data_IF_224051619702
#
_entry.id   IF_224051619702
#
_cell.length_a   1.000
_cell.length_b   1.000
_cell.length_c   1.000
_cell.angle_alpha   90.00
_cell.angle_beta   90.00
_cell.angle_gamma   90.00
#
_symmetry.space_group_name_H-M   'P 1'
#
loop_
_entity.id
_entity.type
_entity.pdbx_description
1 polymer ?
#
# COMPACT_ATOMS: atom_id res chain seq x y z
N UNK A 1 -30.73 -17.16 12.39
CA UNK A 1 -29.08 -16.49 12.40
C UNK A 1 -28.78 -14.82 12.23
N UNK A 2 -28.80 -14.46 13.60
CA UNK A 2 -28.32 -13.28 13.77
C UNK A 2 -26.97 -12.82 12.80
N UNK A 3 -27.31 -11.58 12.00
CA UNK A 3 -26.43 -10.81 11.38
C UNK A 3 -24.84 -10.31 11.82
N UNK A 4 -24.18 -11.13 12.58
CA UNK A 4 -23.10 -10.91 14.06
C UNK A 4 -22.13 -10.36 12.48
N UNK A 5 -22.16 -10.23 11.36
CA UNK A 5 -20.98 -9.92 10.34
C UNK A 5 -20.90 -8.29 10.72
N UNK A 6 -21.33 -7.89 11.65
CA UNK A 6 -21.63 -6.29 11.61
C UNK A 6 -21.05 -6.33 13.79
N UNK A 7 -20.26 -7.04 14.25
CA UNK A 7 -20.21 -6.61 15.73
C UNK A 7 -19.62 -5.59 15.26
N UNK A 8 -19.73 -4.18 16.54
CA UNK A 8 -19.57 -2.89 16.50
C UNK A 8 -18.03 -2.86 16.72
N UNK A 9 -17.47 -3.91 17.17
CA UNK A 9 -15.87 -4.64 17.86
C UNK A 9 -15.61 -4.21 16.03
N UNK A 10 -15.97 -4.92 15.17
CA UNK A 10 -15.09 -4.55 13.75
C UNK A 10 -14.93 -3.39 13.88
N UNK A 11 -15.93 -2.62 13.96
CA UNK A 11 -16.01 -1.16 13.27
C UNK A 11 -15.41 0.11 14.11
N UNK A 12 -14.99 -0.15 15.18
CA UNK A 12 -13.83 0.48 16.59
C UNK A 12 -12.77 -0.24 15.90
N UNK A 13 -12.34 -1.46 15.62
CA UNK A 13 -10.91 -1.33 15.11
C UNK A 13 -10.55 -0.77 13.59
N UNK A 14 -11.78 -1.20 12.71
CA UNK A 14 -11.76 -0.26 11.67
C UNK A 14 -11.08 1.51 11.50
N UNK A 15 -11.86 2.30 12.77
CA UNK A 15 -12.03 3.24 13.05
C UNK A 15 -10.54 3.42 13.88
N UNK A 16 -10.45 2.99 14.38
CA UNK A 16 -9.20 3.06 15.00
C UNK A 16 -7.38 2.47 14.24
N UNK A 17 -7.57 1.80 13.17
CA UNK A 17 -6.67 1.76 12.48
C UNK A 17 -6.81 2.97 11.13
N UNK A 18 -7.72 3.43 10.77
CA UNK A 18 -8.00 4.76 10.06
C UNK A 18 -7.41 6.27 10.81
N UNK A 19 -7.77 5.82 12.03
CA UNK A 19 -7.58 6.81 13.05
C UNK A 19 -5.15 6.95 12.69
N UNK A 20 -4.89 5.63 13.03
CA UNK A 20 -3.27 5.68 12.92
C UNK A 20 -3.01 6.02 11.21
N UNK A 21 -3.65 5.72 10.62
CA UNK A 21 -3.24 6.12 9.07
C UNK A 21 -3.22 7.59 8.85
N UNK A 22 -4.26 8.31 9.21
CA UNK A 22 -4.30 9.76 9.01
C UNK A 22 -2.93 10.31 10.13
N UNK A 23 -2.49 9.54 11.26
CA UNK A 23 -1.83 10.27 12.13
C UNK A 23 0.06 9.68 11.40
N UNK A 24 0.01 8.26 10.41
CA UNK A 24 0.56 7.71 9.39
C UNK A 24 1.36 8.59 8.60
N UNK A 25 -0.16 9.15 8.19
CA UNK A 25 0.09 10.31 6.52
C UNK A 25 0.75 11.46 6.92
N UNK A 26 0.10 12.14 7.94
CA UNK A 26 0.84 13.20 8.72
C UNK A 26 1.82 13.27 9.48
N UNK A 27 2.37 12.47 9.74
CA UNK A 27 3.99 12.07 10.23
C UNK A 27 4.86 12.16 9.05
N UNK A 28 4.20 11.32 7.64
CA UNK A 28 5.04 11.16 6.37
C UNK A 28 5.47 12.62 5.90
N UNK A 29 4.38 13.14 5.78
CA UNK A 29 3.90 14.63 5.03
C UNK A 29 5.19 15.88 6.25
N UNK A 30 4.83 15.41 7.45
CA UNK A 30 5.99 16.58 7.98
C UNK A 30 7.21 16.15 8.11
N UNK A 31 7.61 14.99 8.11
CA UNK A 31 8.76 14.49 7.81
C UNK A 31 9.48 14.75 6.30
N UNK A 32 8.89 14.57 5.27
CA UNK A 32 8.67 15.02 3.90
C UNK A 32 9.26 16.76 3.71
N UNK A 33 8.24 17.55 4.39
CA UNK A 33 8.15 18.89 4.55
C UNK A 33 9.65 19.32 5.24
N UNK A 34 10.10 18.70 6.12
CA UNK A 34 11.47 18.67 6.93
C UNK A 34 12.40 18.63 6.31
N UNK A 35 12.45 17.36 5.62
CA UNK A 35 13.51 17.40 4.33
C UNK A 35 13.89 18.11 3.33
N UNK A 36 12.47 18.60 3.18
CA UNK A 36 12.52 19.56 1.71
C UNK A 36 12.93 20.86 2.63
N UNK A 37 13.02 21.47 3.40
CA UNK A 37 13.41 23.00 4.39
C UNK A 37 14.61 22.47 4.33
N UNK A 38 15.20 21.75 4.52
CA UNK A 38 16.99 21.06 5.01
C UNK A 38 17.54 20.95 3.72
N UNK A 39 16.81 21.15 2.62
CA UNK A 39 17.14 21.01 1.02
C UNK A 39 17.62 19.62 0.45
N UNK A 40 16.91 18.80 1.23
CA UNK A 40 17.23 17.43 1.24
C UNK A 40 15.49 17.23 -0.28
N UNK A 41 16.13 16.70 -1.18
CA UNK A 41 14.92 16.38 -2.13
C UNK A 41 15.26 14.95 -2.23
N UNK A 42 14.60 13.63 -2.22
CA UNK A 42 15.07 12.32 -2.32
C UNK A 42 14.39 11.68 -3.53
N UNK A 43 13.54 12.84 -4.24
CA UNK A 43 12.29 12.29 -5.30
C UNK A 43 12.35 13.34 -5.78
N UNK A 44 11.50 12.81 -7.39
CA UNK A 44 10.39 14.28 -7.96
C UNK A 44 9.34 15.03 -6.80
N UNK A 45 8.93 15.67 -7.16
CA UNK A 45 7.89 16.60 -5.84
C UNK A 45 6.30 15.30 -6.23
N UNK A 46 6.16 14.84 -7.19
CA UNK A 46 5.16 14.42 -7.96
C UNK A 46 5.09 12.73 -7.15
N UNK A 47 6.75 12.24 -7.71
CA UNK A 47 7.53 10.78 -7.12
C UNK A 47 6.88 10.79 -5.55
N UNK A 48 7.26 11.77 -4.56
CA UNK A 48 7.32 11.90 -3.07
C UNK A 48 5.64 11.82 -3.07
N UNK A 49 4.96 12.81 -3.48
CA UNK A 49 3.88 12.98 -3.06
C UNK A 49 2.83 11.15 -3.10
N UNK A 50 3.16 10.35 -4.28
CA UNK A 50 2.62 9.14 -4.88
C UNK A 50 3.18 8.62 -3.87
N UNK A 51 4.54 8.28 -3.59
CA UNK A 51 5.26 7.22 -2.73
C UNK A 51 4.73 7.27 -1.05
N UNK A 52 4.20 8.23 -0.87
CA UNK A 52 3.89 8.78 0.29
C UNK A 52 2.22 8.39 1.09
N UNK A 53 1.56 8.70 -0.61
CA UNK A 53 -0.20 8.37 -0.33
C UNK A 53 0.12 6.79 -0.01
N UNK A 54 0.98 6.50 -1.30
CA UNK A 54 0.96 4.52 -1.34
C UNK A 54 1.80 3.88 0.22
N UNK A 55 2.44 4.55 0.35
CA UNK A 55 2.94 4.16 1.86
C UNK A 55 2.33 4.14 2.33
N UNK A 56 1.31 4.95 3.24
CA UNK A 56 -0.02 5.44 3.90
C UNK A 56 -1.12 4.47 3.80
N UNK A 57 -1.35 4.25 2.43
CA UNK A 57 -2.62 3.01 1.76
C UNK A 57 -1.82 1.72 2.19
N UNK A 58 -0.64 1.33 2.07
CA UNK A 58 -0.04 0.32 2.69
C UNK A 58 0.09 -0.34 3.56
N UNK A 59 0.22 0.96 4.52
CA UNK A 59 0.75 0.24 6.20
C UNK A 59 -0.92 0.23 6.97
N UNK A 60 -1.80 1.34 6.31
CA UNK A 60 -3.82 1.04 6.47
C UNK A 60 -3.81 -0.93 6.10
N UNK A 61 -3.48 -1.16 5.05
CA UNK A 61 -3.84 -2.26 4.58
C UNK A 61 -3.40 -3.08 5.42
N UNK A 62 -2.11 -3.30 5.37
CA UNK A 62 -1.26 -4.06 6.19
C UNK A 62 -1.96 -4.27 8.13
N UNK A 63 -2.29 -3.23 8.62
CA UNK A 63 -3.07 -3.43 9.51
C UNK A 63 -4.75 -3.68 9.71
N UNK A 64 -5.09 -3.58 8.62
CA UNK A 64 -6.53 -4.42 8.45
C UNK A 64 -6.39 -5.50 8.41
N UNK A 65 -5.23 -6.20 7.74
CA UNK A 65 -5.27 -7.67 7.09
C UNK A 65 -4.26 -8.30 8.59
N UNK A 66 -3.36 -7.57 9.60
CA UNK A 66 -2.78 -8.08 10.67
C UNK A 66 -3.91 -8.27 12.01
N UNK A 67 -4.92 -7.39 12.27
CA UNK A 67 -6.43 -7.20 12.69
C UNK A 67 -6.86 -8.21 12.25
N UNK A 68 -6.97 -9.10 11.18
CA UNK A 68 -8.50 -9.63 10.83
C UNK A 68 -9.32 -9.05 10.55
N UNK A 69 -9.33 -8.19 10.40
CA UNK A 69 -10.85 -7.23 9.57
C UNK A 69 -10.84 -7.04 8.06
N UNK A 70 -11.91 -7.31 7.70
CA UNK A 70 -12.17 -7.13 5.98
C UNK A 70 -12.03 -5.57 5.87
N UNK A 71 -11.23 -5.60 4.71
CA UNK A 71 -11.75 -3.89 3.95
C UNK A 71 -12.47 -3.35 3.50
N UNK A 72 -13.40 -4.72 2.80
CA UNK A 72 -14.50 -4.55 2.03
C UNK A 72 -15.41 -5.32 2.27
N UNK A 73 -16.25 -4.72 2.62
CA UNK A 73 -18.03 -5.59 3.16
C UNK A 73 -18.46 -6.79 1.96
N UNK A 74 -18.09 -6.18 0.37
CA UNK A 74 -18.82 -7.01 -0.63
C UNK A 74 -17.57 -7.98 -1.29
N UNK A 75 -17.73 -9.05 -1.50
CA UNK A 75 -16.89 -9.43 -2.28
C UNK A 75 -16.24 -8.68 -3.71
N UNK A 76 -17.38 -8.36 -4.44
CA UNK A 76 -17.02 -7.99 -5.55
C UNK A 76 -16.32 -6.45 -4.90
N UNK A 77 -16.19 -5.67 -4.08
CA UNK A 77 -15.62 -4.66 -3.95
C UNK A 77 -14.14 -5.10 -3.41
N UNK A 78 -14.09 -6.00 -2.92
CA UNK A 78 -12.54 -6.53 -3.03
C UNK A 78 -11.80 -7.67 -4.00
N UNK A 79 -12.60 -8.01 -5.03
CA UNK A 79 -12.46 -8.84 -6.75
C UNK A 79 -11.67 -7.22 -6.91
N UNK A 80 -12.44 -5.84 -7.06
CA UNK A 80 -12.07 -4.69 -7.89
C UNK A 80 -10.62 -4.51 -7.65
N UNK A 81 -10.76 -4.27 -6.17
CA UNK A 81 -8.88 -3.72 -5.40
C UNK A 81 -8.45 -4.99 -5.94
N UNK A 82 -8.53 -6.36 -5.64
CA UNK A 82 -7.76 -6.75 -6.04
C UNK A 82 -6.96 -7.53 -7.56
N UNK A 83 -7.98 -7.16 -8.01
CA UNK A 83 -8.05 -6.75 -9.64
C UNK A 83 -6.59 -5.41 -10.25
N UNK A 84 -7.29 -4.62 -9.71
CA UNK A 84 -6.65 -2.82 -9.82
C UNK A 84 -5.20 -3.21 -9.42
N UNK A 85 -4.79 -3.43 -7.93
CA UNK A 85 -3.78 -3.52 -7.53
C UNK A 85 -2.81 -4.90 -7.76
N UNK A 86 -3.28 -5.94 -8.69
CA UNK A 86 -2.74 -6.74 -9.59
C UNK A 86 -1.93 -5.83 -10.68
N UNK A 87 -3.34 -5.67 -11.70
CA UNK A 87 -2.71 -5.20 -12.93
C UNK A 87 -1.44 -3.84 -12.56
N UNK A 88 -2.06 -2.97 -11.40
CA UNK A 88 -1.17 -2.30 -11.54
C UNK A 88 0.32 -2.64 -10.88
N UNK A 89 0.15 -3.53 -10.28
CA UNK A 89 1.68 -3.98 -9.60
C UNK A 89 2.59 -5.07 -11.06
N UNK A 90 1.43 -5.61 -11.61
CA UNK A 90 2.36 -6.18 -13.15
C UNK A 90 3.05 -4.82 -13.49
N UNK A 91 1.84 -4.16 -14.32
CA UNK A 91 2.36 -2.79 -15.40
C UNK A 91 3.59 -2.21 -14.65
N UNK A 92 3.86 -1.88 -13.40
CA UNK A 92 4.89 -1.14 -12.95
C UNK A 92 6.32 -2.29 -12.33
N UNK A 93 5.94 -3.26 -12.43
CA UNK A 93 7.29 -4.47 -12.35
C UNK A 93 7.77 -4.61 -13.67
N UNK A 94 6.91 -4.97 -15.12
CA UNK A 94 7.26 -4.76 -16.16
C UNK A 94 8.39 -3.82 -16.65
N UNK A 95 7.72 -2.29 -16.35
CA UNK A 95 8.40 -1.16 -16.92
C UNK A 95 9.23 -0.97 -16.13
N UNK A 96 9.69 -1.14 -14.63
CA UNK A 96 11.04 -1.56 -13.31
C UNK A 96 11.89 -1.61 -14.35
N UNK A 97 11.62 -3.29 -15.17
CA UNK A 97 12.10 -4.50 -15.22
C UNK A 97 12.79 -4.00 -17.16
N UNK A 98 11.91 -3.42 -17.54
CA UNK A 98 12.54 -2.56 -18.87
C UNK A 98 13.61 -1.98 -18.89
N UNK A 99 13.24 -0.94 -18.06
CA UNK A 99 14.56 0.78 -17.94
C UNK A 99 15.50 -0.13 -17.35
N UNK A 100 15.32 -0.68 -16.41
CA UNK A 100 16.93 -1.43 -15.98
C UNK A 100 17.35 -2.25 -17.11
N UNK A 101 16.94 -3.12 -17.37
CA UNK A 101 17.65 -3.79 -18.94
C UNK A 101 18.12 -2.95 -19.65
N UNK A 102 17.57 -1.55 -19.85
CA UNK A 102 18.12 -0.59 -20.91
C UNK A 102 19.02 0.16 -20.40
N UNK A 103 19.24 0.08 -18.91
CA UNK A 103 20.21 0.92 -18.21
C UNK A 103 20.15 1.91 -17.54
N UNK A 104 18.50 2.19 -17.25
CA UNK A 104 18.27 3.17 -16.41
C UNK A 104 18.67 2.82 -15.26
N UNK A 105 19.35 4.12 -14.14
CA UNK A 105 19.94 3.94 -12.79
C UNK A 105 18.18 4.42 -12.05
N UNK A 106 18.77 3.55 -10.79
CA UNK A 106 17.24 3.37 -9.76
C UNK A 106 17.56 5.13 -9.37
N UNK A 107 19.01 5.64 -8.83
CA UNK A 107 19.11 6.83 -8.25
C UNK A 107 20.13 7.34 -9.41
N UNK A 108 19.50 8.64 -9.31
CA UNK A 108 20.22 9.30 -10.03
C UNK A 108 20.69 11.36 -9.07
N UNK A 109 21.78 11.79 -9.12
CA UNK A 109 22.10 13.24 -8.14
C UNK A 109 21.42 12.88 -7.13
N UNK A 110 21.30 11.73 -6.03
CA UNK A 110 20.82 11.44 -4.75
C UNK A 110 19.04 11.41 -4.62
N UNK A 111 18.63 11.22 -6.12
CA UNK A 111 16.92 11.15 -6.17
C UNK A 111 16.94 10.17 -6.61
N UNK A 112 15.42 9.66 -6.23
CA UNK A 112 15.10 8.16 -6.85
C UNK A 112 14.69 9.14 -8.54
N UNK A 113 15.07 7.95 -9.36
CA UNK A 113 14.58 8.46 -11.19
C UNK A 113 13.09 7.90 -11.09
N UNK A 114 12.55 7.91 -12.10
CA UNK A 114 11.50 7.59 -12.65
C UNK A 114 11.46 5.94 -12.14
N UNK A 115 12.29 5.51 -13.07
CA UNK A 115 12.84 3.65 -12.71
C UNK A 115 12.59 3.40 -10.96
N UNK A 116 13.09 3.93 -10.43
CA UNK A 116 13.27 3.64 -9.02
C UNK A 116 11.95 3.82 -8.65
N UNK A 117 10.91 4.84 -9.11
CA UNK A 117 10.31 5.28 -8.70
C UNK A 117 8.70 4.36 -8.79
N UNK A 118 8.81 3.74 -9.92
CA UNK A 118 8.03 2.44 -10.60
C UNK A 118 8.63 1.19 -9.95
N UNK A 119 9.86 1.26 -9.32
CA UNK A 119 10.03 -0.27 -9.08
C UNK A 119 9.85 -0.14 -7.44
N UNK A 120 9.84 1.02 -6.91
CA UNK A 120 9.38 1.13 -5.66
C UNK A 120 7.88 1.11 -5.12
N UNK A 121 7.15 1.53 -5.79
CA UNK A 121 5.49 1.81 -6.20
C UNK A 121 5.26 0.46 -6.35
N UNK A 122 5.71 -0.82 -7.30
CA UNK A 122 5.28 -1.53 -7.67
C UNK A 122 5.47 -2.40 -6.29
N UNK A 123 6.94 -2.34 -5.75
CA UNK A 123 6.79 -2.88 -4.12
C UNK A 123 5.66 -2.56 -3.22
N UNK A 124 5.37 -1.61 -3.31
CA UNK A 124 3.87 -0.77 -2.52
C UNK A 124 2.81 -1.92 -2.71
N UNK A 125 2.44 -2.04 -4.17
CA UNK A 125 1.17 -2.65 -4.53
C UNK A 125 2.08 -4.38 -4.67
N UNK A 126 2.97 -4.82 -4.10
CA UNK A 126 2.90 -6.35 -3.66
C UNK A 126 2.40 -6.76 -2.53
N UNK A 127 3.25 -5.56 -1.30
CA UNK A 127 2.99 -5.75 -0.34
C UNK A 127 1.46 -5.94 0.04
N UNK A 128 0.67 -4.68 -0.31
CA UNK A 128 -0.80 -4.79 -0.49
C UNK A 128 -1.27 -6.34 -0.80
N UNK A 129 -0.69 -6.26 -2.01
CA UNK A 129 -1.38 -8.02 -2.65
C UNK A 129 -1.34 -9.17 -1.58
N UNK A 130 0.14 -9.37 -1.47
CA UNK A 130 0.73 -10.72 -0.57
C UNK A 130 -0.08 -10.82 0.87
N UNK A 131 -0.39 -9.36 1.11
CA UNK A 131 -1.05 -9.30 2.68
C UNK A 131 -2.50 -9.96 2.26
N UNK A 132 -3.15 -9.35 1.64
CA UNK A 132 -4.48 -9.73 1.11
C UNK A 132 -4.65 -11.32 0.64
N UNK A 133 -3.72 -12.09 0.06
CA UNK A 133 -3.44 -13.63 -0.47
C UNK A 133 -3.47 -14.05 0.73
N UNK A 134 -2.53 -13.57 1.92
CA UNK A 134 -2.06 -14.79 3.04
C UNK A 134 -2.93 -14.18 4.31
N UNK A 135 -3.79 -13.40 4.20
CA UNK A 135 -5.08 -13.48 5.81
C UNK A 135 -6.29 -14.39 4.52
N UNK A 136 -6.49 -14.16 3.17
CA UNK A 136 -7.47 -15.35 2.58
C UNK A 136 -7.04 -16.75 3.04
N UNK A 137 -6.07 -17.01 2.88
CA UNK A 137 -5.40 -18.36 3.10
C UNK A 137 -5.82 -18.87 4.15
N UNK A 138 -5.25 -17.65 5.37
CA UNK A 138 -5.34 -18.18 6.54
C UNK A 138 -6.19 -18.51 7.00
N UNK A 139 -7.59 -17.55 6.51
CA UNK A 139 -9.23 -17.82 6.84
C UNK A 139 -10.00 -19.12 6.42
N UNK A 140 -9.00 -19.20 5.22
CA UNK A 140 -9.74 -21.16 4.87
C UNK A 140 -9.08 -21.75 5.53
N UNK A 141 -8.16 -21.89 6.27
CA UNK A 141 -7.81 -22.71 6.80
C UNK A 141 -7.73 -22.98 8.13
N UNK A 142 -8.66 -21.83 8.87
CA UNK A 142 -9.43 -21.45 10.08
C UNK A 142 -11.28 -22.05 9.94
N UNK A 143 -11.38 -22.19 8.63
CA UNK A 143 -13.08 -22.19 8.11
C UNK A 143 -12.88 -23.33 7.21
N UNK A 144 -12.34 -24.69 7.33
CA UNK A 144 -12.12 -25.65 6.34
C UNK A 144 -13.84 -25.72 5.81
N UNK A 145 -14.35 -25.79 5.46
CA UNK A 145 -15.64 -26.43 4.61
C UNK A 145 -15.41 -27.66 3.89
#
# INVERSE_FOLDING_TARGET
MSSDKFDERQLQIRGNIFKHGVFTAIGLLLANAFLQKAGILWASGFHQNILLLMLTVTVISVAFHVRGVYFAENGTQRRMFLSVFTVAALMLSVSSVVFIIDGDTLIAGGMLTDTGFFLVLAILFWVNLICGFACAAIEKRKNPQ
#
